data_IF_798626435152
#
_entry.id   IF_798626435152
#
_cell.length_a   1.000
_cell.length_b   1.000
_cell.length_c   1.000
_cell.angle_alpha   90.00
_cell.angle_beta   90.00
_cell.angle_gamma   90.00
#
_symmetry.space_group_name_H-M   'P 1'
#
loop_
_entity.id
_entity.type
_entity.pdbx_description
1 polymer ?
#
# COMPACT_ATOMS: atom_id res chain seq x y z
N UNK A 1 -13.49 -35.17 -8.05
CA UNK A 1 -12.89 -34.11 -8.19
C UNK A 1 -12.43 -33.01 -7.46
N UNK A 2 -11.04 -33.00 -7.85
CA UNK A 2 -10.65 -31.90 -6.63
C UNK A 2 -9.51 -31.44 -7.87
N UNK A 3 -9.85 -29.96 -8.10
CA UNK A 3 -8.72 -28.99 -8.19
C UNK A 3 -9.32 -27.73 -8.27
N UNK A 4 -8.43 -26.80 -8.11
CA UNK A 4 -8.55 -25.28 -8.23
C UNK A 4 -9.83 -24.61 -7.64
N UNK A 5 -8.97 -23.95 -6.77
CA UNK A 5 -8.75 -22.44 -6.72
C UNK A 5 -7.58 -22.18 -5.72
N UNK A 6 -6.92 -21.92 -6.75
CA UNK A 6 -5.90 -21.25 -6.66
C UNK A 6 -6.27 -20.13 -6.92
N UNK A 7 -6.45 -19.09 -6.21
CA UNK A 7 -6.56 -17.38 -6.13
C UNK A 7 -5.27 -17.19 -6.27
N UNK A 8 -5.11 -17.10 -7.34
CA UNK A 8 -3.88 -16.29 -8.05
C UNK A 8 -4.36 -15.33 -8.16
N UNK A 9 -4.06 -14.50 -7.66
CA UNK A 9 -3.76 -12.88 -7.70
C UNK A 9 -2.37 -12.82 -8.42
N UNK A 10 -2.88 -12.70 -10.15
CA UNK A 10 -2.21 -12.65 -11.10
C UNK A 10 -2.61 -10.89 -11.16
N UNK A 11 -1.38 -10.46 -10.55
CA UNK A 11 -1.20 -8.92 -11.03
C UNK A 11 -0.75 -8.30 -12.43
N UNK A 12 -1.73 -8.30 -12.98
CA UNK A 12 -1.54 -7.55 -14.43
C UNK A 12 -0.02 -7.23 -14.66
N UNK A 13 0.31 -7.15 -15.79
CA UNK A 13 1.95 -7.08 -16.21
C UNK A 13 1.95 -5.39 -16.08
N UNK A 14 1.28 -4.36 -15.68
CA UNK A 14 1.05 -3.36 -15.19
C UNK A 14 2.56 -3.45 -13.90
N UNK A 15 2.93 -1.71 -13.94
CA UNK A 15 3.99 -1.62 -13.58
C UNK A 15 3.58 -2.25 -11.42
N UNK A 16 4.94 -2.62 -11.23
CA UNK A 16 4.08 -3.29 -10.24
C UNK A 16 4.38 -2.35 -8.92
N UNK A 17 3.48 -2.03 -7.84
CA UNK A 17 3.27 -0.87 -7.37
C UNK A 17 4.12 -2.17 -6.07
N UNK A 18 5.27 -0.89 -5.17
CA UNK A 18 5.60 -1.49 -4.06
C UNK A 18 5.46 -1.24 -2.90
N UNK A 19 4.77 -1.47 -2.25
CA UNK A 19 4.31 -0.62 -0.57
C UNK A 19 5.42 -0.59 0.41
N UNK A 20 5.51 0.31 1.19
CA UNK A 20 6.61 1.19 2.43
C UNK A 20 5.88 0.99 3.43
N UNK A 21 6.33 1.28 4.78
CA UNK A 21 6.07 1.58 5.72
C UNK A 21 7.49 1.69 6.62
N UNK A 22 7.17 3.01 7.28
CA UNK A 22 8.00 3.22 8.45
C UNK A 22 7.03 3.59 10.03
N UNK A 23 7.81 3.44 11.23
CA UNK A 23 7.30 4.14 12.06
C UNK A 23 7.12 5.56 12.22
N UNK A 24 6.16 6.01 12.68
CA UNK A 24 5.63 7.23 13.07
C UNK A 24 5.04 8.13 11.29
N UNK A 25 5.16 7.60 10.43
CA UNK A 25 4.81 7.58 8.87
C UNK A 25 3.57 6.70 8.42
N UNK A 26 2.56 7.49 7.55
CA UNK A 26 1.56 6.38 6.84
C UNK A 26 2.66 5.69 5.79
N UNK A 27 1.59 4.18 5.70
CA UNK A 27 2.15 3.28 4.63
C UNK A 27 1.99 4.19 3.04
N UNK A 28 2.88 4.09 2.46
CA UNK A 28 3.20 4.41 0.89
C UNK A 28 2.98 3.60 -0.34
N UNK A 29 2.24 3.88 -1.15
CA UNK A 29 2.54 2.73 -2.47
C UNK A 29 3.50 3.64 -3.24
N UNK A 30 4.89 3.04 -3.81
CA UNK A 30 5.27 3.38 -4.96
C UNK A 30 5.30 2.70 -6.36
N UNK A 31 4.93 3.37 -7.40
CA UNK A 31 5.17 2.55 -8.93
C UNK A 31 6.28 2.52 -9.84
N UNK A 32 6.51 2.02 -10.47
CA UNK A 32 7.67 1.84 -11.00
C UNK A 32 8.73 1.66 -10.69
N UNK A 33 9.08 1.69 -9.47
CA UNK A 33 10.35 1.64 -8.62
C UNK A 33 11.35 0.28 -9.06
N UNK A 34 12.51 0.57 -9.45
CA UNK A 34 13.20 -0.20 -9.87
C UNK A 34 14.30 -0.92 -9.05
N UNK A 35 14.85 0.09 -7.68
CA UNK A 35 15.42 -0.01 -6.55
C UNK A 35 15.00 0.50 -5.79
N UNK A 36 14.62 -0.65 -4.52
CA UNK A 36 14.35 -0.34 -2.95
C UNK A 36 15.12 0.14 -2.19
N UNK A 37 16.66 0.40 -2.59
CA UNK A 37 17.82 0.13 -1.51
C UNK A 37 18.17 2.02 -1.15
N UNK A 38 17.05 2.90 -1.58
CA UNK A 38 16.89 3.99 -1.16
C UNK A 38 16.22 3.98 -0.04
N UNK A 39 14.94 3.30 -0.20
CA UNK A 39 13.68 3.05 0.98
C UNK A 39 14.55 2.40 2.02
N UNK A 40 15.30 1.04 2.05
CA UNK A 40 15.83 0.51 2.77
C UNK A 40 16.93 1.35 3.86
N UNK A 41 17.37 2.10 3.18
CA UNK A 41 18.50 3.21 3.56
C UNK A 41 17.97 4.43 4.81
N UNK A 42 16.56 4.61 4.00
CA UNK A 42 15.98 5.97 5.07
C UNK A 42 14.75 5.00 5.97
N UNK A 43 15.21 3.81 5.94
CA UNK A 43 14.28 2.70 7.53
C UNK A 43 13.12 2.59 7.23
N UNK A 44 12.94 2.38 5.56
CA UNK A 44 11.45 1.56 5.29
C UNK A 44 11.29 0.19 5.10
N UNK A 45 10.24 -0.15 5.64
CA UNK A 45 10.45 -1.66 5.14
C UNK A 45 9.19 -1.66 4.18
N UNK A 46 9.39 -3.32 3.44
CA UNK A 46 8.70 -3.36 2.25
C UNK A 46 7.08 -4.25 2.96
N UNK A 47 6.63 -3.82 2.45
CA UNK A 47 4.89 -4.99 2.73
C UNK A 47 4.50 -4.94 1.86
N UNK A 48 3.39 -6.35 2.09
CA UNK A 48 2.43 -6.83 0.81
C UNK A 48 1.53 -5.42 0.67
N UNK A 49 0.73 -5.93 -0.50
CA UNK A 49 -0.59 -4.79 -0.47
C UNK A 49 -1.68 -4.85 0.18
N UNK A 50 -2.01 -6.41 0.99
CA UNK A 50 -2.92 -6.39 1.67
C UNK A 50 -2.68 -5.89 3.36
N UNK A 51 -1.66 -5.71 3.45
CA UNK A 51 -0.82 -4.68 4.93
C UNK A 51 -1.23 -3.75 4.63
N UNK A 52 -0.60 -3.40 3.14
CA UNK A 52 -0.82 -1.95 2.99
C UNK A 52 -2.26 -1.37 2.96
N UNK A 53 -2.94 -2.39 2.53
CA UNK A 53 -4.20 -1.76 2.60
C UNK A 53 -4.96 -2.20 4.17
N UNK A 54 -4.76 -2.46 5.09
CA UNK A 54 -5.39 -2.40 6.33
C UNK A 54 -4.59 -1.28 6.93
N UNK A 55 -3.81 -0.57 6.57
CA UNK A 55 -2.73 0.46 7.08
C UNK A 55 -3.50 1.58 6.90
N UNK A 56 -4.12 1.60 5.29
CA UNK A 56 -4.90 2.83 4.95
C UNK A 56 -5.75 3.19 6.18
N UNK A 57 -6.45 4.42 6.40
CA UNK A 57 -7.04 5.45 7.24
C UNK A 57 -8.55 4.62 6.65
N UNK A 58 -9.21 3.63 7.34
CA UNK A 58 -10.59 3.68 6.88
C UNK A 58 -10.87 5.08 6.66
N UNK A 59 -12.00 4.91 4.92
CA UNK A 59 -11.86 6.23 4.27
C UNK A 59 -13.48 6.70 5.10
N UNK A 60 -14.03 5.50 5.68
CA UNK A 60 -15.38 5.67 6.64
C UNK A 60 -15.24 6.51 7.93
N UNK A 61 -14.26 7.16 8.34
CA UNK A 61 -13.84 7.58 9.80
C UNK A 61 -13.73 8.70 9.10
N UNK A 62 -14.90 9.92 9.08
CA UNK A 62 -14.58 11.26 9.40
C UNK A 62 -14.86 12.39 7.77
N UNK A 63 -15.78 12.68 8.25
CA UNK A 63 -16.07 14.07 6.66
C UNK A 63 -14.55 15.07 6.55
N UNK A 64 -14.56 14.85 5.22
CA UNK A 64 -13.39 16.45 4.67
C UNK A 64 -15.11 17.58 4.68
N UNK A 65 -15.48 17.57 5.95
CA UNK A 65 -16.37 19.22 6.02
C UNK A 65 -16.24 20.23 7.14
N UNK A 66 -14.80 19.98 7.78
CA UNK A 66 -14.39 21.39 8.30
C UNK A 66 -13.57 21.86 7.72
N UNK A 67 -14.15 22.83 6.69
CA UNK A 67 -14.30 24.52 6.00
C UNK A 67 -14.96 25.05 6.29
N UNK A 68 -15.88 25.45 7.62
CA UNK A 68 -16.22 26.63 7.91
C UNK A 68 -15.42 27.68 7.84
N UNK A 69 -15.99 28.49 7.43
CA UNK A 69 -15.65 29.92 7.01
C UNK A 69 -16.92 30.97 6.93
N UNK A 70 -17.20 31.54 7.87
CA UNK A 70 -18.27 32.31 8.35
C UNK A 70 -19.37 33.01 7.31
#
# INVERSE_FOLDING_TARGET
MSDETTTGTDPSPGPRARYFVKEGEAAQAVYNLRDATAYWKLGYEEIDEQEYRARLPDSAVGPCLEHTSD
#
